data_IF_421949249741
#
_entry.id   IF_421949249741
#
_cell.length_a   1.000
_cell.length_b   1.000
_cell.length_c   1.000
_cell.angle_alpha   90.00
_cell.angle_beta   90.00
_cell.angle_gamma   90.00
#
_symmetry.space_group_name_H-M   'P 1'
#
loop_
_entity.id
_entity.type
_entity.pdbx_description
1 polymer ?
#
# COMPACT_ATOMS: atom_id res chain seq x y z
N UNK A 1 -4.18 10.75 -12.20
CA UNK A 1 -4.10 8.92 -12.03
C UNK A 1 -5.59 8.39 -12.08
N UNK A 2 -5.24 7.38 -13.37
CA UNK A 2 -6.76 6.58 -13.83
C UNK A 2 -6.90 5.79 -12.18
N UNK A 3 -5.87 5.22 -11.63
CA UNK A 3 -6.22 3.56 -11.09
C UNK A 3 -5.00 3.76 -10.04
N UNK A 4 -4.94 3.91 -8.91
CA UNK A 4 -4.35 3.69 -7.81
C UNK A 4 -4.29 2.68 -6.48
N UNK A 5 -3.47 2.19 -6.40
CA UNK A 5 -3.02 1.40 -4.84
C UNK A 5 -2.13 2.33 -4.07
N UNK A 6 -3.10 2.80 -2.80
CA UNK A 6 -3.34 3.49 -1.25
C UNK A 6 -2.45 2.51 -0.41
N UNK A 7 -1.02 1.96 -0.24
CA UNK A 7 -0.36 1.00 0.01
C UNK A 7 0.11 1.47 1.56
N UNK A 8 -0.21 0.75 2.66
CA UNK A 8 0.49 0.46 3.51
C UNK A 8 1.43 -0.83 3.91
N UNK A 9 2.09 -0.60 4.75
CA UNK A 9 3.75 -1.47 4.72
C UNK A 9 2.97 -2.53 5.94
N UNK A 10 3.31 -1.80 6.84
CA UNK A 10 3.04 -2.97 8.44
C UNK A 10 1.76 -3.32 8.06
N UNK A 11 1.32 -4.45 8.71
CA UNK A 11 0.29 -5.64 8.88
C UNK A 11 -0.09 -5.57 7.32
N UNK A 12 0.54 -4.98 6.13
CA UNK A 12 -0.02 -5.39 4.55
C UNK A 12 1.20 -6.15 3.52
N UNK A 13 2.37 -5.69 3.83
CA UNK A 13 3.43 -6.43 3.27
C UNK A 13 4.59 -7.55 4.13
N UNK A 14 4.06 -7.13 5.38
CA UNK A 14 4.63 -7.90 6.62
C UNK A 14 3.63 -7.46 7.93
N UNK A 15 4.13 -8.51 8.43
CA UNK A 15 3.19 -9.07 9.71
C UNK A 15 3.88 -9.21 10.81
N UNK A 16 3.58 -10.58 11.84
CA UNK A 16 3.82 -10.63 13.19
C UNK A 16 4.65 -12.06 12.90
N UNK A 17 4.47 -12.70 11.47
CA UNK A 17 5.26 -13.45 11.06
C UNK A 17 6.37 -13.47 10.77
N UNK A 18 6.08 -12.20 10.02
CA UNK A 18 7.72 -11.76 9.07
C UNK A 18 8.60 -11.23 10.38
N UNK A 19 7.89 -10.47 11.12
CA UNK A 19 8.79 -10.35 12.24
C UNK A 19 9.51 -11.32 13.22
N UNK A 20 8.66 -12.07 13.49
CA UNK A 20 9.01 -13.53 13.92
C UNK A 20 9.85 -14.25 13.31
N UNK A 21 10.40 -14.17 12.05
CA UNK A 21 11.59 -14.61 10.79
C UNK A 21 12.87 -13.80 11.29
N UNK A 22 12.78 -12.87 12.11
CA UNK A 22 13.47 -11.05 11.67
C UNK A 22 14.06 -11.05 10.37
N UNK A 23 12.70 -10.97 9.50
CA UNK A 23 12.60 -10.22 7.95
C UNK A 23 11.76 -8.88 8.39
N UNK A 24 12.14 -8.29 7.05
CA UNK A 24 11.34 -6.89 7.25
C UNK A 24 10.11 -6.82 6.20
N UNK A 25 10.22 -7.38 5.20
CA UNK A 25 8.76 -7.89 4.35
C UNK A 25 8.61 -9.43 4.17
N UNK A 26 7.68 -9.65 3.58
CA UNK A 26 7.18 -10.89 2.81
C UNK A 26 7.22 -11.38 1.20
N UNK A 27 7.95 -12.06 1.01
CA UNK A 27 8.19 -12.21 -0.42
C UNK A 27 7.04 -12.50 -1.16
N UNK A 28 5.85 -13.62 -0.73
CA UNK A 28 5.11 -13.66 -1.29
C UNK A 28 3.65 -12.54 -1.33
N UNK A 29 3.69 -11.73 -0.28
CA UNK A 29 3.01 -10.71 -0.29
C UNK A 29 3.37 -9.34 -1.75
N UNK A 30 4.20 -9.43 -1.42
CA UNK A 30 5.35 -8.61 -2.52
C UNK A 30 4.99 -9.15 -3.83
N UNK A 31 4.73 -10.22 -4.48
CA UNK A 31 4.05 -11.22 -5.56
C UNK A 31 2.52 -10.85 -5.71
N UNK A 32 2.33 -10.67 -4.00
CA UNK A 32 0.68 -10.46 -4.43
C UNK A 32 0.19 -9.63 -5.19
N UNK A 33 1.00 -8.45 -4.31
CA UNK A 33 1.00 -6.84 -5.01
C UNK A 33 1.26 -7.02 -6.22
N UNK A 34 2.46 -7.51 -6.86
CA UNK A 34 2.90 -7.62 -8.12
C UNK A 34 1.62 -8.10 -8.92
N UNK A 35 0.72 -9.41 -8.43
CA UNK A 35 -0.29 -9.52 -9.03
C UNK A 35 -1.25 -8.72 -9.99
N UNK A 36 -1.26 -8.19 -8.45
CA UNK A 36 -2.69 -6.56 -8.72
C UNK A 36 -2.22 -5.94 -9.38
N UNK A 37 -0.70 -5.27 -9.43
CA UNK A 37 -0.47 -3.60 -10.31
C UNK A 37 -0.48 -4.22 -11.69
N UNK A 38 0.43 -5.58 -12.23
CA UNK A 38 0.20 -6.30 -13.18
C UNK A 38 -1.14 -6.71 -14.08
N UNK A 39 -2.04 -6.54 -13.36
CA UNK A 39 -3.23 -7.10 -14.21
C UNK A 39 -4.04 -5.59 -14.08
N UNK A 40 -3.62 -4.34 -13.57
CA UNK A 40 -4.74 -3.29 -13.10
C UNK A 40 -3.93 -2.07 -14.07
N UNK A 41 -2.57 -2.50 -13.99
CA UNK A 41 -1.59 -0.78 -14.24
C UNK A 41 -1.86 -0.06 -12.98
N UNK A 42 -2.57 -0.12 -11.65
CA UNK A 42 -2.35 0.53 -11.08
C UNK A 42 -1.19 1.19 -10.27
N UNK A 43 -1.21 2.56 -10.17
CA UNK A 43 -0.08 3.47 -9.78
C UNK A 43 0.14 3.27 -7.93
N UNK A 44 0.97 2.69 -7.60
CA UNK A 44 1.00 2.95 -5.61
C UNK A 44 1.80 3.99 -4.91
N UNK A 45 0.63 4.52 -4.45
CA UNK A 45 1.08 5.44 -3.60
C UNK A 45 1.60 5.13 -2.07
N UNK A 46 2.54 5.42 -1.70
CA UNK A 46 2.88 5.14 -0.41
C UNK A 46 2.30 5.90 0.76
N UNK A 47 1.72 4.62 1.54
CA UNK A 47 0.98 6.17 2.96
C UNK A 47 1.08 5.54 3.96
N UNK A 48 2.17 4.45 4.06
CA UNK A 48 2.76 4.21 5.36
C UNK A 48 3.71 5.27 5.93
N UNK A 49 3.78 4.90 7.87
CA UNK A 49 4.76 5.94 8.02
C UNK A 49 6.26 5.86 7.33
N UNK A 50 6.69 4.44 6.81
CA UNK A 50 7.85 4.58 5.59
C UNK A 50 8.17 5.15 4.82
N UNK A 51 7.02 6.25 4.58
CA UNK A 51 7.81 7.02 3.10
C UNK A 51 8.59 8.75 4.34
N UNK A 52 8.41 8.65 5.64
CA UNK A 52 8.95 9.46 5.94
C UNK A 52 11.33 9.38 5.93
N UNK A 53 11.34 7.82 5.58
CA UNK A 53 12.65 7.71 5.17
C UNK A 53 12.38 7.38 3.56
N UNK A 54 11.57 8.10 2.81
CA UNK A 54 12.08 8.08 1.19
C UNK A 54 12.00 9.80 0.98
N UNK A 55 13.18 9.91 0.17
CA UNK A 55 12.89 11.23 -0.41
C UNK A 55 12.28 11.36 -1.89
N UNK A 56 11.60 11.73 -2.22
CA UNK A 56 11.26 11.43 -3.53
C UNK A 56 11.51 13.51 -4.47
N UNK A 57 12.75 13.40 -5.88
CA UNK A 57 12.50 14.14 -6.54
C UNK A 57 12.38 13.62 -7.64
N UNK A 58 12.28 14.59 -8.49
CA UNK A 58 11.30 14.55 -10.55
C UNK A 58 12.21 12.76 -11.05
N UNK A 59 13.19 12.60 -10.24
CA UNK A 59 14.15 11.92 -11.17
C UNK A 59 14.43 10.44 -10.33
N UNK A 60 14.35 10.89 -8.88
CA UNK A 60 15.12 9.48 -8.12
C UNK A 60 13.92 9.33 -6.66
N UNK A 61 13.91 8.24 -6.14
CA UNK A 61 13.83 7.83 -4.64
C UNK A 61 14.95 7.60 -4.14
N UNK A 62 15.42 8.11 -3.22
CA UNK A 62 16.03 8.31 -2.14
C UNK A 62 15.60 7.65 -0.69
N UNK A 63 16.08 6.55 -0.74
CA UNK A 63 15.42 6.13 1.09
C UNK A 63 16.68 6.16 1.78
N UNK A 64 16.20 6.49 3.25
CA UNK A 64 16.84 6.38 4.14
C UNK A 64 17.48 5.55 5.29
N UNK A 65 16.83 4.79 5.62
CA UNK A 65 16.47 3.37 6.35
C UNK A 65 16.83 2.35 5.86
N UNK A 66 17.21 0.94 6.46
CA UNK A 66 17.40 -0.16 5.83
C UNK A 66 15.96 -0.37 5.24
N UNK A 67 15.21 -0.66 6.30
CA UNK A 67 13.99 -0.85 5.63
C UNK A 67 13.05 -0.59 4.44
N UNK A 68 13.78 1.00 4.15
CA UNK A 68 12.66 1.80 2.85
C UNK A 68 13.80 0.79 1.96
N UNK A 69 15.05 0.61 1.61
CA UNK A 69 16.03 0.72 0.94
C UNK A 69 15.59 -0.88 0.45
N UNK A 70 15.42 -1.77 1.20
CA UNK A 70 14.77 -2.85 1.18
C UNK A 70 13.42 -3.12 -0.02
N UNK A 71 12.53 -2.45 0.55
CA UNK A 71 11.16 -1.74 0.16
C UNK A 71 11.39 -1.59 -1.54
N UNK A 72 12.02 -0.50 -1.88
CA UNK A 72 12.39 -0.41 -2.70
C UNK A 72 12.81 -1.15 -3.88
N UNK A 73 13.86 -1.48 -3.68
CA UNK A 73 15.17 -2.78 -3.78
C UNK A 73 13.62 -3.84 -4.08
N UNK A 74 13.24 -4.73 -3.06
CA UNK A 74 12.13 -5.61 -3.58
C UNK A 74 10.97 -5.11 -4.51
N UNK A 75 10.50 -4.13 -4.28
CA UNK A 75 9.78 -3.87 -5.64
C UNK A 75 10.01 -3.44 -7.20
N UNK A 76 11.24 -3.36 -6.51
CA UNK A 76 12.36 -3.02 -8.56
C UNK A 76 12.46 -4.50 -9.32
N UNK A 77 12.64 -5.21 -8.13
CA UNK A 77 12.47 -6.79 -8.63
C UNK A 77 11.71 -7.33 -9.34
N UNK A 78 10.77 -6.86 -9.15
CA UNK A 78 8.67 -7.34 -9.70
C UNK A 78 8.76 -6.05 -10.37
N UNK A 79 9.81 -5.58 -10.82
CA UNK A 79 8.98 -4.33 -11.95
C UNK A 79 8.30 -2.98 -12.02
N UNK A 80 8.23 -3.18 -10.01
CA UNK A 80 7.09 -2.11 -9.35
C UNK A 80 8.05 -0.85 -8.94
N UNK A 81 7.34 -0.04 -8.85
CA UNK A 81 7.51 1.17 -8.35
C UNK A 81 6.69 2.07 -7.73
N UNK A 82 7.15 2.82 -6.47
CA UNK A 82 6.42 4.09 -5.90
C UNK A 82 6.14 4.99 -6.85
N UNK A 83 5.23 5.13 -7.03
CA UNK A 83 4.76 6.55 -7.96
C UNK A 83 4.01 8.07 -7.26
N UNK A 84 4.13 7.97 -6.30
CA UNK A 84 3.66 8.96 -5.11
C UNK A 84 3.86 8.53 -3.52
N UNK A 85 4.63 9.54 -2.83
CA UNK A 85 3.86 9.40 -1.81
C UNK A 85 3.01 10.07 -0.90
N UNK A 86 2.26 9.95 0.10
CA UNK A 86 0.70 10.57 1.07
C UNK A 86 1.97 11.75 1.40
N UNK A 87 1.27 12.77 1.50
CA UNK A 87 2.08 13.98 2.29
C UNK A 87 2.08 13.52 3.74
N UNK A 88 3.12 14.10 4.55
CA UNK A 88 3.14 14.26 5.74
C UNK A 88 2.09 15.49 6.18
N UNK A 89 0.97 15.20 6.70
CA UNK A 89 0.11 15.93 7.46
C UNK A 89 0.32 15.76 8.78
N UNK A 90 0.04 16.57 9.89
CA UNK A 90 -0.04 16.93 11.19
C UNK A 90 -0.88 16.26 11.62
N UNK A 91 -1.27 15.52 13.09
CA UNK A 91 -2.31 14.55 13.35
C UNK A 91 -3.25 13.11 12.43
N UNK A 92 -1.96 12.34 12.04
CA UNK A 92 -2.37 11.28 11.39
C UNK A 92 -3.71 11.44 11.02
N UNK A 93 -3.96 12.30 9.52
CA UNK A 93 -5.50 12.33 8.48
C UNK A 93 -4.94 11.87 7.65
N UNK A 94 -4.50 10.06 7.69
CA UNK A 94 -4.57 9.37 6.79
C UNK A 94 -5.47 9.54 5.26
N UNK A 95 -6.98 9.21 5.84
CA UNK A 95 -7.83 9.02 5.36
C UNK A 95 -8.37 10.64 4.56
N UNK A 96 -8.38 11.84 5.40
CA UNK A 96 -8.45 13.13 4.98
C UNK A 96 -7.28 13.30 3.73
N UNK A 97 -6.24 12.93 3.79
CA UNK A 97 -4.83 12.83 2.77
C UNK A 97 -5.06 11.93 1.45
N UNK A 98 -5.81 10.79 1.88
CA UNK A 98 -5.86 9.95 0.52
C UNK A 98 -6.98 10.66 -0.48
N UNK A 99 -7.71 11.22 0.54
CA UNK A 99 -9.40 11.90 -0.34
C UNK A 99 -8.78 13.14 -0.67
N UNK A 100 -8.07 13.58 -0.65
CA UNK A 100 -7.16 15.00 -1.05
C UNK A 100 -6.62 15.07 -2.21
N UNK A 101 -5.88 13.77 -2.12
CA UNK A 101 -5.04 13.17 -3.31
C UNK A 101 -6.11 12.28 -4.25
N UNK A 102 -6.81 12.05 -4.12
CA UNK A 102 -7.72 11.08 -4.91
C UNK A 102 -8.37 12.52 -5.47
N UNK A 103 -8.66 14.00 -5.34
CA UNK A 103 -9.90 15.00 -5.81
C UNK A 103 -8.35 15.77 -6.91
N UNK A 104 -7.28 15.93 -6.19
CA UNK A 104 -6.28 16.60 -6.52
C UNK A 104 -5.44 15.72 -8.07
N UNK A 105 -5.42 14.68 -7.54
CA UNK A 105 -4.85 13.74 -9.07
C UNK A 105 -5.91 12.86 -9.78
N UNK A 106 -7.12 13.57 -9.84
CA UNK A 106 -8.45 12.92 -10.32
C UNK A 106 -8.31 11.28 -10.57
N UNK A 107 -8.25 10.75 -9.47
CA UNK A 107 -8.40 9.28 -9.45
C UNK A 107 -9.43 8.89 -9.86
N UNK A 108 -10.00 8.09 -10.41
CA UNK A 108 -11.25 7.64 -10.94
C UNK A 108 -11.32 5.99 -10.67
N UNK A 109 -10.23 5.56 -10.45
CA UNK A 109 -10.32 4.05 -9.67
C UNK A 109 -9.35 3.91 -8.30
N UNK A 110 -9.66 3.28 -7.25
CA UNK A 110 -8.85 2.91 -6.49
C UNK A 110 -8.84 1.89 -5.30
N UNK A 111 -7.75 1.32 -4.23
CA UNK A 111 -8.07 0.55 -3.44
C UNK A 111 -7.09 0.96 -2.38
N UNK A 112 -7.15 0.61 -0.76
CA UNK A 112 -6.58 1.00 0.04
C UNK A 112 -6.01 -0.22 1.05
N UNK A 113 -5.20 -0.36 0.97
CA UNK A 113 -4.44 -1.32 1.72
C UNK A 113 -3.77 -1.07 2.86
N UNK A 114 -4.51 -1.41 3.78
CA UNK A 114 -4.71 -0.92 5.15
C UNK A 114 -4.64 -1.75 6.46
N UNK A 115 -4.11 -2.05 7.67
CA UNK A 115 -4.64 -2.95 8.41
C UNK A 115 -5.45 -1.93 9.63
N UNK A 116 -5.19 -0.85 9.58
CA UNK A 116 -5.37 0.11 10.46
C UNK A 116 -6.74 0.98 9.94
N UNK A 117 -7.44 1.39 11.38
CA UNK A 117 -9.12 1.87 11.29
C UNK A 117 -8.50 3.41 11.24
N UNK A 118 -8.26 4.17 10.51
CA UNK A 118 -8.62 5.82 9.72
C UNK A 118 -10.50 6.26 9.21
N UNK A 119 -10.73 7.32 9.70
CA UNK A 119 -12.03 8.13 9.31
C UNK A 119 -12.51 8.20 7.85
N UNK A 120 -12.47 6.67 7.74
CA UNK A 120 -12.56 5.99 6.11
C UNK A 120 -13.87 6.25 5.68
N UNK A 121 -14.51 5.61 7.00
CA UNK A 121 -16.52 6.17 6.65
C UNK A 121 -16.78 7.22 6.74
N UNK A 122 -16.49 7.86 7.32
CA UNK A 122 -17.42 9.68 7.10
C UNK A 122 -16.82 10.56 5.82
N UNK A 123 -15.76 9.79 4.81
CA UNK A 123 -15.15 10.19 3.67
C UNK A 123 -15.92 9.29 2.59
N UNK A 124 -16.67 8.50 3.12
CA UNK A 124 -16.73 7.24 1.77
C UNK A 124 -15.88 6.62 1.22
N UNK A 125 -14.86 6.08 1.53
CA UNK A 125 -13.31 5.29 1.00
C UNK A 125 -13.04 3.81 1.69
N UNK A 126 -14.48 3.43 2.73
CA UNK A 126 -14.62 2.14 3.24
C UNK A 126 -14.74 1.38 2.50
N UNK A 127 -15.69 0.97 1.26
CA UNK A 127 -15.99 0.71 -0.13
C UNK A 127 -14.77 -0.20 -0.60
N UNK A 128 -13.69 0.99 -0.37
CA UNK A 128 -12.16 0.82 -1.23
C UNK A 128 -10.90 0.17 -0.30
N UNK A 129 -11.85 -0.04 0.86
CA UNK A 129 -10.60 -0.53 1.78
C UNK A 129 -10.81 -1.84 1.58
N UNK A 130 -9.56 -2.62 1.67
CA UNK A 130 -9.00 -4.11 1.71
C UNK A 130 -8.68 -3.79 3.37
N UNK A 131 -9.43 -3.89 4.36
CA UNK A 131 -8.38 -4.18 5.23
C UNK A 131 -7.72 -5.41 5.80
N UNK A 132 -6.08 -4.95 6.25
CA UNK A 132 -5.78 -6.76 6.11
C UNK A 132 -5.52 -6.35 8.16
N UNK A 133 -4.80 -7.65 8.36
CA UNK A 133 -4.08 -7.15 9.84
C UNK A 133 -3.05 -8.03 9.84
N UNK A 134 -2.16 -7.26 11.04
CA UNK A 134 -1.13 -7.57 11.58
C UNK A 134 -0.83 -9.23 11.61
N UNK A 135 -2.13 -9.38 12.70
CA UNK A 135 -1.64 -10.65 13.29
C UNK A 135 -3.25 -11.29 12.41
N UNK A 136 -2.75 -12.85 12.80
CA UNK A 136 -3.99 -13.68 11.41
C UNK A 136 -3.46 -15.03 12.62
N UNK A 137 -4.60 -15.91 12.49
CA UNK A 137 -4.72 -17.50 12.87
C UNK A 137 -3.79 -17.84 12.23
N UNK A 138 -2.88 -17.97 11.15
CA UNK A 138 -2.12 -18.26 10.70
C UNK A 138 -1.34 -16.64 9.61
N UNK A 139 -0.15 -17.52 9.25
CA UNK A 139 0.43 -16.90 8.18
C UNK A 139 -0.19 -15.79 7.02
N UNK A 140 -1.19 -17.29 6.26
CA UNK A 140 -1.84 -16.96 5.48
C UNK A 140 -2.81 -15.87 5.06
N UNK A 141 -3.57 -15.32 6.75
CA UNK A 141 -4.53 -15.15 6.97
C UNK A 141 -3.91 -13.86 7.37
N UNK A 142 -3.16 -13.29 7.75
CA UNK A 142 -1.98 -12.30 7.95
C UNK A 142 -1.68 -11.17 7.03
N UNK A 143 -1.45 -10.29 7.05
CA UNK A 143 -1.28 -9.29 5.95
C UNK A 143 -2.22 -9.27 4.86
N UNK A 144 -1.78 -9.12 3.80
CA UNK A 144 -2.51 -9.03 2.13
C UNK A 144 -2.28 -10.52 1.91
N UNK A 145 -3.65 -11.10 1.65
CA UNK A 145 -4.13 -12.19 1.60
C UNK A 145 -4.22 -12.32 0.09
N UNK A 146 -4.43 -13.93 -0.44
CA UNK A 146 -4.87 -13.97 -1.87
C UNK A 146 -6.49 -14.21 -1.97
N UNK A 147 -7.26 -13.86 -0.98
CA UNK A 147 -8.68 -13.43 -1.54
C UNK A 147 -8.23 -11.90 -1.79
N UNK A 148 -7.62 -11.36 -1.47
CA UNK A 148 -8.10 -9.75 -1.58
C UNK A 148 -6.81 -9.61 -2.67
N UNK A 149 -6.68 -10.23 -3.36
CA UNK A 149 -5.57 -9.99 -4.70
C UNK A 149 -6.85 -9.78 -5.95
N UNK A 150 -7.93 -10.45 -5.83
CA UNK A 150 -9.00 -10.87 -6.33
C UNK A 150 -10.47 -9.37 -6.17
N UNK A 151 -10.48 -9.14 -5.20
CA UNK A 151 -11.29 -7.72 -4.29
C UNK A 151 -10.43 -6.67 -5.24
N UNK A 152 -9.19 -6.66 -4.93
CA UNK A 152 -8.56 -5.53 -5.57
C UNK A 152 -8.63 -5.17 -6.87
N UNK A 153 -8.35 -6.22 -7.65
CA UNK A 153 -8.54 -6.51 -8.84
C UNK A 153 -9.92 -6.39 -9.64
N UNK A 154 -10.86 -5.66 -8.71
CA UNK A 154 -12.45 -6.01 -9.01
C UNK A 154 -12.33 -4.26 -8.58
N UNK A 155 -11.93 -3.69 -7.33
CA UNK A 155 -11.99 -2.30 -7.09
C UNK A 155 -11.66 -1.87 -8.35
N UNK A 156 -10.31 -2.24 -8.78
CA UNK A 156 -9.66 -1.32 -9.71
C UNK A 156 -9.95 -1.31 -11.14
N UNK A 157 -10.67 -2.41 -11.69
CA UNK A 157 -11.32 -2.83 -12.74
C UNK A 157 -12.69 -2.26 -13.14
N UNK A 158 -13.69 -2.27 -11.50
CA UNK A 158 -14.96 -1.53 -11.51
C UNK A 158 -15.03 -0.49 -13.19
N UNK A 159 -16.48 -0.68 -14.07
CA UNK A 159 -16.87 0.39 -14.79
C UNK A 159 -17.06 1.13 -14.18
#
# INVERSE_FOLDING_TARGET
MKKVIFLDIDGVLNTSYTKYRDDILDDFRLDYLAKIVNKTHAKIVLTSTWRYNISKNFFSLKAYSNSTKKLIEALKERGLKISALLPDTPNNRRAEDISEFIKKHKVTRFVILDDELFNYDSLKLSDNLLRTSFYGENELDAGLTQKMIRQAIQLLNKK
#
